data_IF_391424559395
#
_entry.id   IF_391424559395
#
_cell.length_a   1.000
_cell.length_b   1.000
_cell.length_c   1.000
_cell.angle_alpha   90.00
_cell.angle_beta   90.00
_cell.angle_gamma   90.00
#
_symmetry.space_group_name_H-M   'P 1'
#
loop_
_entity.id
_entity.type
_entity.pdbx_description
1 polymer ?
#
# COMPACT_ATOMS: atom_id res chain seq x y z
N UNK A 1 -3.71 3.23 3.98
CA UNK A 1 -3.16 3.43 2.83
C UNK A 1 -2.17 4.44 2.17
N UNK A 2 -1.39 3.99 2.02
CA UNK A 2 -0.60 5.15 1.73
C UNK A 2 0.43 4.33 0.31
N UNK A 3 1.10 5.11 -0.73
CA UNK A 3 2.05 5.36 -1.57
C UNK A 3 4.31 5.31 -1.25
N UNK A 4 4.50 4.29 -1.46
CA UNK A 4 5.85 4.36 -1.24
C UNK A 4 6.66 4.62 -2.72
N UNK A 5 7.69 5.41 -2.61
CA UNK A 5 8.37 5.81 -3.85
C UNK A 5 8.54 7.10 -4.16
N UNK A 6 8.97 7.64 -5.06
CA UNK A 6 9.91 6.86 -6.30
C UNK A 6 11.10 5.76 -6.12
N UNK A 7 10.79 4.10 -6.55
CA UNK A 7 11.59 3.51 -6.23
C UNK A 7 12.44 3.17 -7.69
N UNK A 8 13.38 2.45 -8.10
CA UNK A 8 14.03 2.04 -9.18
C UNK A 8 12.77 1.18 -10.13
N UNK A 9 12.81 2.09 -11.00
CA UNK A 9 12.07 1.53 -12.26
C UNK A 9 12.43 -0.14 -13.13
N UNK A 10 11.43 -0.66 -12.84
CA UNK A 10 11.10 -2.23 -12.77
C UNK A 10 11.24 -2.39 -14.81
N UNK A 11 11.63 -3.61 -14.61
CA UNK A 11 11.23 -3.87 -16.21
C UNK A 11 9.59 -3.89 -16.26
N UNK A 12 9.24 -3.93 -15.57
CA UNK A 12 7.78 -4.11 -15.77
C UNK A 12 6.95 -2.76 -15.80
N UNK A 13 7.85 -1.56 -15.84
CA UNK A 13 7.10 -0.33 -15.58
C UNK A 13 7.28 0.27 -14.58
N UNK A 14 7.22 -0.58 -13.20
CA UNK A 14 6.40 -0.14 -11.51
C UNK A 14 7.61 0.66 -11.04
N UNK A 15 7.24 1.82 -10.58
CA UNK A 15 8.38 2.73 -9.45
C UNK A 15 7.83 2.82 -8.42
N UNK A 16 6.57 2.78 -7.95
CA UNK A 16 5.86 3.08 -6.88
C UNK A 16 5.38 1.87 -6.13
N UNK A 17 4.87 1.92 -4.93
CA UNK A 17 4.18 0.49 -3.56
C UNK A 17 3.41 1.08 -3.39
N UNK A 18 1.79 0.68 -3.80
CA UNK A 18 0.66 0.87 -2.72
C UNK A 18 0.60 -0.25 -2.11
N UNK A 19 0.06 0.71 -0.39
CA UNK A 19 0.43 -0.34 1.12
C UNK A 19 -1.36 -0.24 1.68
N UNK A 20 -1.07 -1.42 1.97
CA UNK A 20 -2.58 -0.96 2.67
C UNK A 20 -2.91 -1.65 4.01
N UNK A 21 -3.09 -1.63 4.87
CA UNK A 21 -3.01 -2.56 5.99
C UNK A 21 -4.41 -2.41 6.79
N UNK A 22 -4.64 -3.34 7.53
CA UNK A 22 -5.86 -4.17 7.87
C UNK A 22 -6.15 -3.32 9.62
N UNK A 23 -6.87 -2.71 9.95
CA UNK A 23 -7.08 -2.22 10.95
C UNK A 23 -6.91 -3.06 12.60
N UNK A 24 -7.78 -4.41 11.75
CA UNK A 24 -7.96 -5.11 13.00
C UNK A 24 -7.09 -6.17 13.70
N UNK A 25 -6.88 -6.61 12.17
CA UNK A 25 -5.79 -8.10 12.01
C UNK A 25 -4.38 -7.49 12.06
N UNK A 26 -4.41 -6.20 11.56
CA UNK A 26 -2.55 -5.65 10.92
C UNK A 26 -2.36 -6.66 10.23
N UNK A 27 -2.63 -7.25 9.34
CA UNK A 27 -2.20 -7.80 7.93
C UNK A 27 -2.25 -6.70 6.76
N UNK A 28 -0.99 -6.79 6.05
CA UNK A 28 -0.76 -5.97 5.67
C UNK A 28 -0.38 -6.18 4.04
N UNK A 29 -1.14 -6.02 3.22
CA UNK A 29 -0.77 -5.93 2.00
C UNK A 29 -0.07 -4.83 0.95
N UNK A 30 0.57 -5.16 -0.22
CA UNK A 30 1.67 -4.38 -0.65
C UNK A 30 1.72 -4.47 -2.11
N UNK A 31 1.26 -3.96 -3.08
CA UNK A 31 0.87 -3.54 -4.50
C UNK A 31 2.06 -3.12 -5.29
N UNK A 32 2.50 -3.09 -6.23
CA UNK A 32 3.23 -2.69 -7.67
C UNK A 32 2.59 -1.83 -7.91
N UNK A 33 2.89 -0.54 -8.34
CA UNK A 33 2.17 0.60 -8.93
C UNK A 33 3.86 0.79 -10.46
N UNK A 34 2.58 1.13 -11.53
CA UNK A 34 3.45 2.40 -12.45
C UNK A 34 4.22 3.60 -11.82
N UNK A 35 2.64 4.44 -11.37
CA UNK A 35 2.73 5.60 -11.33
C UNK A 35 1.71 6.37 -10.13
N UNK A 36 1.80 7.33 -9.74
CA UNK A 36 0.55 7.53 -8.36
C UNK A 36 -0.44 7.95 -9.02
N UNK A 37 -1.11 7.97 -10.27
CA UNK A 37 -2.26 8.47 -11.16
C UNK A 37 -3.32 7.69 -10.36
N UNK A 38 -4.38 8.22 -10.12
CA UNK A 38 -5.77 7.59 -9.53
C UNK A 38 -6.15 7.37 -10.04
N UNK A 39 -6.03 6.77 -11.33
CA UNK A 39 -7.03 5.77 -12.17
C UNK A 39 -6.08 4.22 -11.63
N UNK A 40 -5.00 4.91 -11.70
CA UNK A 40 -4.08 3.54 -11.49
C UNK A 40 -4.38 2.91 -9.97
N UNK A 41 -4.32 3.91 -9.06
CA UNK A 41 -4.90 3.45 -7.45
C UNK A 41 -5.39 2.50 -7.94
N UNK A 42 -6.95 3.22 -8.24
CA UNK A 42 -8.22 2.35 -8.40
C UNK A 42 -8.09 1.09 -8.86
N UNK A 43 -7.81 1.15 -10.12
CA UNK A 43 -7.94 -0.31 -10.68
C UNK A 43 -6.80 -1.32 -10.09
N UNK A 44 -5.31 -0.93 -8.94
CA UNK A 44 -5.33 -2.01 -8.22
C UNK A 44 -5.79 -2.37 -7.41
N UNK A 45 -6.62 -1.36 -6.65
CA UNK A 45 -7.45 -1.53 -5.67
C UNK A 45 -8.57 -2.18 -5.60
N UNK A 46 -9.42 -2.45 -6.95
CA UNK A 46 -10.47 -3.42 -7.71
C UNK A 46 -9.86 -4.61 -7.88
N UNK A 47 -8.84 -4.68 -8.23
CA UNK A 47 -8.50 -5.86 -9.34
C UNK A 47 -7.14 -6.96 -7.88
N UNK A 48 -6.69 -6.03 -7.39
CA UNK A 48 -5.68 -6.62 -6.59
C UNK A 48 -6.09 -6.72 -4.99
N UNK A 49 -6.96 -6.06 -4.60
CA UNK A 49 -7.27 -6.15 -2.96
C UNK A 49 -8.52 -6.77 -2.96
N UNK A 50 -9.72 -5.27 -3.50
CA UNK A 50 -10.83 -5.77 -3.04
C UNK A 50 -11.74 -7.03 -4.07
N UNK A 51 -10.85 -7.78 -5.16
CA UNK A 51 -11.06 -8.92 -5.78
C UNK A 51 -11.16 -10.13 -4.84
N UNK A 52 -9.74 -10.22 -4.12
CA UNK A 52 -9.59 -10.86 -3.02
C UNK A 52 -9.89 -11.21 -1.61
N UNK A 53 -9.95 -9.83 -1.16
CA UNK A 53 -10.39 -9.45 0.30
C UNK A 53 -11.61 -9.33 0.22
N UNK A 54 -12.44 -8.55 -0.32
CA UNK A 54 -13.64 -8.21 -0.48
C UNK A 54 -13.73 -6.56 -0.16
N UNK A 55 -14.50 -5.92 -0.43
CA UNK A 55 -14.69 -4.41 -0.38
C UNK A 55 -14.70 -3.87 1.41
N UNK A 56 -13.93 -3.37 1.79
CA UNK A 56 -13.72 -2.78 3.56
C UNK A 56 -15.23 -2.19 3.48
N UNK A 57 -15.44 -1.74 4.95
CA UNK A 57 -16.24 -0.69 5.16
C UNK A 57 -15.81 0.69 5.38
N UNK A 58 -14.09 0.98 5.55
CA UNK A 58 -13.76 1.81 5.76
C UNK A 58 -12.49 2.23 4.93
N UNK A 59 -11.87 3.06 3.68
CA UNK A 59 -10.35 3.33 3.43
C UNK A 59 -10.23 4.33 3.97
N UNK A 60 -9.04 4.46 4.58
CA UNK A 60 -8.25 5.54 5.17
C UNK A 60 -6.81 5.89 4.57
N UNK A 61 -6.71 6.83 4.50
CA UNK A 61 -5.73 7.56 3.58
C UNK A 61 -4.86 8.38 4.32
N UNK A 62 -3.63 9.13 4.32
CA UNK A 62 -3.80 10.51 3.74
C UNK A 62 -4.04 11.23 3.01
N UNK A 63 -3.77 12.78 2.87
CA UNK A 63 -4.51 13.66 2.55
C UNK A 63 -3.45 13.49 1.02
N UNK A 64 -4.01 13.64 -0.44
CA UNK A 64 -2.97 13.48 -1.15
C UNK A 64 -3.93 13.54 -2.69
N UNK A 65 -3.28 13.78 -3.67
CA UNK A 65 -4.14 13.92 -4.74
C UNK A 65 -4.89 13.02 -5.44
N UNK A 66 -3.79 11.59 -5.04
CA UNK A 66 -4.41 10.39 -6.10
C UNK A 66 -5.47 9.79 -4.84
N UNK A 67 -5.66 9.96 -3.71
CA UNK A 67 -6.28 9.47 -3.16
C UNK A 67 -7.40 10.51 -2.92
N UNK A 68 -7.74 11.47 -2.97
CA UNK A 68 -8.67 12.30 -2.74
C UNK A 68 -9.56 12.73 -4.13
N UNK A 69 -8.73 11.76 -5.41
CA UNK A 69 -9.38 12.05 -6.99
C UNK A 69 -10.57 11.86 -7.09
N UNK A 70 -11.48 12.08 -7.98
CA UNK A 70 -12.99 11.50 -8.15
C UNK A 70 -13.00 10.49 -8.71
N UNK A 71 -12.47 9.72 -9.21
CA UNK A 71 -12.07 8.10 -9.87
C UNK A 71 -11.79 7.39 -8.53
N UNK A 72 -11.41 7.46 -7.36
CA UNK A 72 -11.20 6.72 -6.47
C UNK A 72 -12.38 7.21 -5.45
N UNK A 73 -12.78 8.45 -5.49
CA UNK A 73 -13.70 8.47 -4.39
C UNK A 73 -15.09 7.40 -4.66
N UNK A 74 -15.47 7.97 -5.98
CA UNK A 74 -16.42 7.18 -7.13
C UNK A 74 -16.53 5.74 -7.20
N UNK A 75 -14.72 5.17 -6.89
CA UNK A 75 -14.87 3.44 -6.47
C UNK A 75 -15.50 3.19 -5.41
N UNK A 76 -15.23 3.72 -4.39
CA UNK A 76 -15.44 3.72 -2.91
C UNK A 76 -16.81 4.06 -2.96
N UNK A 77 -17.75 4.78 -3.50
CA UNK A 77 -19.21 4.70 -3.63
C UNK A 77 -19.39 3.85 -4.32
N UNK A 78 -18.97 3.46 -5.12
CA UNK A 78 -19.63 1.92 -5.85
C UNK A 78 -19.85 1.13 -5.24
N UNK A 79 -18.73 0.89 -4.32
CA UNK A 79 -18.58 -0.27 -3.34
C UNK A 79 -18.65 -0.39 -1.99
N UNK A 80 -19.80 0.53 -1.30
CA UNK A 80 -19.96 0.87 -0.53
C UNK A 80 -18.93 1.36 0.75
N UNK A 81 -17.74 1.70 0.45
CA UNK A 81 -16.49 2.37 0.91
C UNK A 81 -16.67 3.41 1.41
N UNK A 82 -16.44 3.68 2.83
CA UNK A 82 -16.57 5.08 3.74
C UNK A 82 -15.13 5.23 3.38
N UNK A 83 -14.90 6.46 2.29
CA UNK A 83 -13.19 6.88 2.67
C UNK A 83 -12.75 8.29 3.33
N UNK A 84 -12.03 7.96 4.32
CA UNK A 84 -11.40 8.72 5.35
C UNK A 84 -10.25 9.10 5.30
N UNK A 85 -9.77 10.69 5.54
CA UNK A 85 -8.28 10.43 5.45
C UNK A 85 -7.79 11.15 6.95
N UNK A 86 -6.42 11.43 6.77
CA UNK A 86 -5.98 11.41 8.09
C UNK A 86 -5.90 13.13 8.46
N UNK A 87 -5.99 13.73 9.41
CA UNK A 87 -5.80 14.91 9.93
C UNK A 87 -3.91 15.32 10.49
N UNK A 88 -3.95 16.52 10.14
CA UNK A 88 -2.39 16.77 10.34
C UNK A 88 -1.83 16.55 11.81
N UNK A 89 -2.76 16.65 12.62
CA UNK A 89 -2.29 16.16 14.32
C UNK A 89 -1.90 15.00 14.57
N UNK A 90 -2.93 13.89 13.67
CA UNK A 90 -2.77 12.41 13.99
C UNK A 90 -1.19 12.20 13.93
N UNK A 91 -0.53 12.32 15.25
CA UNK A 91 1.13 12.03 15.05
C UNK A 91 1.37 10.21 15.29
N UNK A 92 0.41 9.53 16.20
CA UNK A 92 0.75 8.44 16.85
C UNK A 92 0.25 7.66 15.28
N UNK A 93 -0.85 8.29 14.61
CA UNK A 93 -0.85 7.28 13.40
C UNK A 93 -0.13 6.54 12.25
N UNK A 94 0.39 8.95 12.17
CA UNK A 94 1.58 9.04 11.15
C UNK A 94 2.74 8.28 11.24
N UNK A 95 3.32 8.29 12.43
CA UNK A 95 4.42 7.51 13.58
C UNK A 95 4.52 5.72 12.92
N UNK A 96 3.18 5.14 13.26
CA UNK A 96 3.35 4.16 13.36
C UNK A 96 3.72 3.60 11.05
N UNK A 97 2.72 3.85 10.77
CA UNK A 97 2.73 4.15 9.43
C UNK A 97 4.40 4.29 8.62
N UNK A 98 5.01 5.52 9.23
CA UNK A 98 6.66 6.09 8.98
C UNK A 98 7.29 4.82 9.08
N UNK A 99 7.22 3.94 10.12
CA UNK A 99 7.74 2.64 10.88
C UNK A 99 7.77 1.93 9.60
N UNK A 100 6.62 1.35 9.55
CA UNK A 100 5.99 -0.07 8.57
C UNK A 100 6.91 0.22 7.56
N UNK A 101 6.40 1.37 6.83
CA UNK A 101 7.32 2.29 5.90
C UNK A 101 8.60 2.12 4.69
N UNK A 102 9.08 2.14 6.40
CA UNK A 102 11.15 2.06 6.61
C UNK A 102 11.13 0.77 6.66
N UNK A 103 10.58 -0.14 7.54
CA UNK A 103 10.95 -1.79 7.66
C UNK A 103 10.53 -1.86 6.45
N UNK A 104 9.64 -2.26 5.20
CA UNK A 104 9.63 -2.67 4.54
C UNK A 104 10.51 -2.01 3.05
N UNK A 105 10.96 -0.91 3.34
CA UNK A 105 11.94 -0.36 2.48
C UNK A 105 13.12 -1.01 2.70
N UNK A 106 13.63 -1.47 3.93
CA UNK A 106 14.49 -1.85 4.58
C UNK A 106 14.94 -3.69 4.12
N UNK A 107 13.60 -4.22 3.95
CA UNK A 107 13.39 -5.50 3.63
C UNK A 107 13.63 -5.65 2.07
N UNK A 108 13.43 -4.56 1.44
CA UNK A 108 13.12 -4.97 0.20
C UNK A 108 14.24 -4.29 -0.60
N UNK A 109 15.35 -4.08 0.84
CA UNK A 109 16.83 -3.26 -0.16
C UNK A 109 17.73 -5.03 0.15
N UNK A 110 17.37 -5.77 1.28
CA UNK A 110 18.12 -7.01 1.39
C UNK A 110 17.34 -7.91 0.75
N UNK A 111 16.37 -8.15 -0.02
CA UNK A 111 16.28 -9.32 -0.12
C UNK A 111 16.35 -9.20 -2.16
N UNK A 112 16.61 -7.98 -2.43
CA UNK A 112 16.91 -7.43 -3.50
C UNK A 112 18.40 -7.37 -3.79
N UNK A 113 19.13 -7.83 -3.05
CA UNK A 113 20.75 -7.11 -2.91
C UNK A 113 21.18 -7.71 -4.68
N UNK A 114 22.05 -6.75 -5.23
CA UNK A 114 22.50 -7.14 -6.08
C UNK A 114 21.92 -6.62 -7.73
N UNK A 115 20.33 -6.62 -7.07
CA UNK A 115 19.58 -6.25 -8.29
C UNK A 115 17.94 -5.86 -7.75
N UNK A 116 18.47 -4.38 -7.63
CA UNK A 116 17.27 -3.57 -6.98
C UNK A 116 16.55 -3.38 -8.28
N UNK A 117 16.57 -3.20 -9.34
CA UNK A 117 15.63 -3.33 -10.61
C UNK A 117 14.10 -4.30 -10.20
N UNK A 118 14.84 -5.26 -9.47
CA UNK A 118 13.49 -6.32 -9.37
C UNK A 118 12.84 -6.14 -8.15
N UNK A 119 12.78 -5.64 -7.52
CA UNK A 119 11.83 -5.36 -6.45
C UNK A 119 10.54 -5.74 -6.12
N UNK A 120 10.04 -5.77 -7.77
CA UNK A 120 8.56 -5.56 -7.90
C UNK A 120 8.06 -7.56 -7.60
N UNK A 121 8.97 -7.96 -8.30
CA UNK A 121 9.19 -9.72 -8.21
C UNK A 121 9.08 -10.15 -6.82
N UNK A 122 10.35 -9.09 -5.83
CA UNK A 122 10.68 -9.85 -4.17
C UNK A 122 9.50 -9.44 -3.52
N UNK A 123 7.95 -8.43 -3.97
CA UNK A 123 7.50 -8.05 -2.86
C UNK A 123 6.62 -8.54 -2.21
N UNK A 124 5.95 -9.98 -2.96
CA UNK A 124 4.77 -11.03 -2.07
C UNK A 124 5.92 -11.48 -0.96
N UNK A 125 6.73 -11.90 -1.57
CA UNK A 125 8.01 -12.67 0.13
C UNK A 125 8.28 -11.86 0.92
N UNK A 126 8.46 -10.24 0.46
CA UNK A 126 8.76 -9.11 1.41
C UNK A 126 7.53 -9.29 2.84
N UNK A 127 6.30 -8.73 2.08
CA UNK A 127 5.15 -8.98 2.44
C UNK A 127 4.84 -10.45 3.28
N UNK A 128 5.03 -11.84 2.63
CA UNK A 128 4.91 -12.75 3.53
C UNK A 128 5.19 -12.61 5.10
N UNK A 129 6.95 -12.67 4.43
CA UNK A 129 7.83 -12.60 5.63
C UNK A 129 7.54 -10.82 6.89
N UNK A 130 7.18 -10.29 6.41
CA UNK A 130 6.37 -9.18 7.44
C UNK A 130 5.29 -9.83 7.88
N UNK A 131 4.45 -10.02 7.46
CA UNK A 131 2.91 -10.61 8.15
C UNK A 131 3.22 -11.70 9.14
N UNK A 132 3.87 -12.71 8.70
CA UNK A 132 4.63 -13.90 9.79
C UNK A 132 4.94 -13.62 10.80
N UNK A 133 5.97 -12.58 10.51
CA UNK A 133 6.87 -11.78 11.85
C UNK A 133 5.96 -10.56 12.78
N UNK A 134 4.81 -9.96 12.46
CA UNK A 134 3.81 -9.18 12.97
C UNK A 134 2.84 -10.61 13.66
N UNK A 135 2.23 -11.40 12.83
CA UNK A 135 1.58 -12.33 14.07
C UNK A 135 2.19 -13.21 14.66
N UNK A 136 3.25 -13.65 14.41
CA UNK A 136 4.24 -14.45 15.75
C UNK A 136 4.36 -13.42 17.07
N UNK A 137 4.53 -12.40 16.82
CA UNK A 137 4.19 -11.05 18.19
C UNK A 137 3.33 -11.12 18.98
N UNK A 138 2.17 -11.65 18.13
CA UNK A 138 0.83 -11.18 18.86
C UNK A 138 0.44 -12.64 19.46
#
# INVERSE_FOLDING_TARGET
MDILGPLEKTPSGNRYVLVLTDYFTKWTAAFPLANMEASTVAKVLVEKYIAYFGAPDYLHSHQGRSFEASVVLEMCRLFGIKKTRSFLYHRQGNGQAERFNRTLLDMLSIMVDGNPGQWDDMLPFVMLAYNSSVHEST
#
